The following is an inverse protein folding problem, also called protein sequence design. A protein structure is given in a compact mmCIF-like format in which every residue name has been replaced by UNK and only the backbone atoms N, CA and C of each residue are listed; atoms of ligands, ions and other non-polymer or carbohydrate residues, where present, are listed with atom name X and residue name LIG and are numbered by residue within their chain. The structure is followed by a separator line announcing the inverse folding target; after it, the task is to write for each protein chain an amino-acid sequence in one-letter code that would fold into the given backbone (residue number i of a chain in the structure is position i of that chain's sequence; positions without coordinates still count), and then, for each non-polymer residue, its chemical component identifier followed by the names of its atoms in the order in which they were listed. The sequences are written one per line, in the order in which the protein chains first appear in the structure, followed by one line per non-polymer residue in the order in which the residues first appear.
data_IF_286577485607
#
_entry.id   IF_286577485607
#
_cell.length_a   1.000
_cell.length_b   1.000
_cell.length_c   1.000
_cell.angle_alpha   90.00
_cell.angle_beta   90.00
_cell.angle_gamma   90.00
#
_symmetry.space_group_name_H-M   'P 1'
#
loop_
_entity.id
_entity.type
_entity.pdbx_description
1 polymer ?
#
# COMPACT_ATOMS: atom_id res chain seq x y z
N UNK A 1 -6.28 -8.86 2.83
CA UNK A 1 -5.12 -7.66 3.76
C UNK A 1 -5.98 -7.51 5.17
N UNK A 2 -5.08 -7.94 6.17
CA UNK A 2 -5.77 -7.21 7.46
C UNK A 2 -5.74 -5.40 7.90
N UNK A 3 -6.36 -4.88 8.17
CA UNK A 3 -6.37 -3.41 8.70
C UNK A 3 -6.41 -3.33 10.41
N UNK A 4 -5.28 -2.72 10.62
CA UNK A 4 -5.37 -1.57 12.18
C UNK A 4 -7.04 -0.99 12.11
N UNK A 5 -7.37 -0.51 13.30
CA UNK A 5 -8.21 0.94 13.26
C UNK A 5 -7.51 1.69 12.56
N UNK A 6 -8.49 2.67 11.87
CA UNK A 6 -8.37 3.88 11.47
C UNK A 6 -8.55 3.89 9.50
N UNK A 7 -9.39 2.62 9.63
CA UNK A 7 -9.22 2.28 7.74
C UNK A 7 -10.94 2.33 7.82
N UNK A 8 -11.36 2.87 6.73
CA UNK A 8 -12.84 2.62 5.98
C UNK A 8 -12.32 1.96 4.63
N UNK A 9 -13.17 0.72 4.48
CA UNK A 9 -13.49 0.07 3.25
C UNK A 9 -14.41 1.08 2.44
N UNK A 10 -14.04 1.60 1.03
CA UNK A 10 -14.83 2.04 0.04
C UNK A 10 -15.25 0.90 -1.24
N UNK A 11 -16.22 1.79 -1.61
CA UNK A 11 -16.87 0.49 -2.87
C UNK A 11 -17.02 1.59 -3.92
N UNK A 12 -16.49 0.81 -5.55
CA UNK A 12 -16.70 1.68 -6.56
C UNK A 12 -15.89 0.81 -7.64
N UNK A 13 -16.43 1.11 -8.76
CA UNK A 13 -15.87 0.16 -10.73
C UNK A 13 -14.30 1.03 -10.90
N UNK A 14 -14.35 2.09 -10.52
CA UNK A 14 -13.09 2.98 -10.60
C UNK A 14 -11.68 1.89 -9.33
N UNK A 15 -12.09 1.60 -8.93
CA UNK A 15 -11.03 1.03 -7.87
C UNK A 15 -10.53 -0.63 -8.80
N UNK A 16 -9.41 -1.01 -8.53
CA UNK A 16 -9.29 -2.60 -8.33
C UNK A 16 -10.01 -3.35 -7.80
N UNK A 17 -10.60 -4.32 -8.22
CA UNK A 17 -11.70 -5.37 -7.83
C UNK A 17 -12.62 -4.61 -7.52
N UNK A 18 -12.66 -3.36 -7.62
CA UNK A 18 -14.24 -2.32 -7.07
C UNK A 18 -14.26 -2.07 -5.68
N UNK A 19 -12.81 -2.11 -5.04
CA UNK A 19 -12.97 -1.68 -4.29
C UNK A 19 -11.19 -1.21 -3.27
N UNK A 20 -11.37 -0.62 -2.50
CA UNK A 20 -10.59 0.49 -1.98
C UNK A 20 -10.52 0.33 -0.38
N UNK A 21 -8.98 0.14 0.24
CA UNK A 21 -8.89 0.66 1.86
C UNK A 21 -8.20 1.97 2.17
N UNK A 22 -9.28 2.89 2.84
CA UNK A 22 -8.72 4.56 2.40
C UNK A 22 -8.50 4.93 4.11
N UNK A 23 -8.00 5.63 4.43
CA UNK A 23 -7.41 6.79 5.61
C UNK A 23 -6.98 8.18 5.29
N UNK A 24 -6.57 8.67 6.41
CA UNK A 24 -6.06 9.77 6.50
C UNK A 24 -4.90 9.84 7.73
N UNK A 25 -5.21 9.17 8.60
CA UNK A 25 -4.36 9.11 9.88
C UNK A 25 -3.12 7.97 9.48
N UNK A 26 -2.34 8.89 10.57
CA UNK A 26 -0.90 8.38 10.02
C UNK A 26 -0.29 7.48 10.96
N UNK A 27 0.43 6.42 10.59
CA UNK A 27 0.73 5.06 11.82
C UNK A 27 -0.19 4.24 11.62
N UNK A 28 -1.28 4.24 11.34
CA UNK A 28 -1.79 3.01 10.45
C UNK A 28 -1.81 1.88 9.66
N UNK A 29 -1.84 0.95 9.43
CA UNK A 29 -0.98 -0.15 8.16
C UNK A 29 -2.19 -1.22 7.84
N UNK A 30 -1.84 -1.53 6.82
CA UNK A 30 -2.17 -2.79 6.28
C UNK A 30 -1.34 -3.89 6.68
N UNK A 31 -2.22 -5.05 6.59
CA UNK A 31 -1.08 -6.20 6.94
C UNK A 31 -1.15 -7.92 5.98
N UNK A 32 -0.33 -8.31 5.49
CA UNK A 32 -0.47 -9.66 5.07
C UNK A 32 0.33 -10.69 4.79
N UNK A 33 -0.11 -11.42 6.07
CA UNK A 33 0.59 -12.98 6.77
C UNK A 33 1.33 -13.63 5.74
N UNK A 34 2.00 -14.64 5.81
CA UNK A 34 2.39 -15.94 5.01
C UNK A 34 2.73 -15.83 3.60
N UNK A 35 3.37 -14.40 3.51
CA UNK A 35 3.60 -13.79 1.86
C UNK A 35 5.59 -14.54 1.70
N UNK A 36 5.71 -15.33 0.66
CA UNK A 36 7.29 -15.23 0.16
C UNK A 36 7.50 -14.74 -1.19
N UNK A 37 8.12 -13.94 -0.77
CA UNK A 37 8.80 -13.18 -2.02
C UNK A 37 9.95 -12.08 -1.97
N UNK A 38 10.32 -11.82 -3.31
CA UNK A 38 11.22 -11.03 -3.46
C UNK A 38 11.50 -9.30 -3.92
N UNK A 39 9.95 -9.31 -3.79
CA UNK A 39 9.82 -7.93 -4.61
C UNK A 39 8.14 -7.69 -4.44
N UNK A 40 7.98 -6.46 -3.54
CA UNK A 40 6.53 -6.33 -3.34
C UNK A 40 5.94 -4.84 -4.51
N UNK A 41 4.41 -4.93 -4.56
CA UNK A 41 3.97 -3.99 -4.97
C UNK A 41 2.58 -3.22 -4.71
N UNK A 42 2.03 -2.08 -4.73
CA UNK A 42 1.31 -1.68 -4.25
C UNK A 42 0.33 -1.32 -5.78
N UNK A 43 -0.89 -1.73 -4.98
CA UNK A 43 -2.08 -0.76 -6.11
C UNK A 43 -2.55 0.26 -5.62
N UNK A 44 -2.83 1.26 -5.59
CA UNK A 44 -3.16 2.47 -5.06
C UNK A 44 -3.33 3.37 -6.15
N UNK A 45 -4.88 4.36 -5.57
CA UNK A 45 -5.13 6.16 -6.46
C UNK A 45 -3.64 6.81 -5.87
N UNK A 46 -3.16 7.39 -6.81
CA UNK A 46 -2.54 8.65 -6.74
C UNK A 46 -2.89 10.03 -7.13
N UNK A 47 -2.81 11.07 -6.29
CA UNK A 47 -3.37 12.03 -6.84
C UNK A 47 -2.53 13.60 -5.88
N UNK A 48 -3.14 14.47 -6.57
CA UNK A 48 -2.20 15.55 -5.88
C UNK A 48 -2.01 16.07 -4.12
N UNK A 49 -3.26 15.80 -3.71
CA UNK A 49 -3.31 15.62 -2.57
C UNK A 49 -3.28 14.43 -1.49
N UNK A 50 -3.01 13.15 -2.17
CA UNK A 50 -2.26 11.52 -1.70
C UNK A 50 -1.27 12.14 -1.10
N UNK A 51 -1.10 10.91 0.20
CA UNK A 51 0.05 10.94 1.01
C UNK A 51 0.93 9.52 0.70
N UNK A 52 1.55 9.34 1.64
CA UNK A 52 2.82 8.04 1.45
C UNK A 52 2.64 6.80 2.69
N UNK A 53 3.13 6.20 1.78
CA UNK A 53 3.48 4.54 3.04
C UNK A 53 4.65 4.29 3.44
N UNK A 54 5.31 3.68 3.76
CA UNK A 54 6.28 2.36 3.89
C UNK A 54 6.08 1.36 3.90
N UNK A 55 6.74 0.29 3.42
CA UNK A 55 6.32 -1.16 3.20
C UNK A 55 7.55 -1.78 4.24
N UNK A 56 7.26 -2.89 4.93
CA UNK A 56 7.97 -3.31 5.24
C UNK A 56 7.69 -4.82 5.38
N UNK A 57 8.59 -5.86 5.22
CA UNK A 57 8.76 -7.56 5.06
C UNK A 57 9.52 -7.84 6.82
N UNK A 58 8.74 -8.39 7.37
CA UNK A 58 9.82 -8.91 8.96
C UNK A 58 10.11 -7.50 9.70
N UNK A 59 9.28 -6.66 9.59
CA UNK A 59 9.56 -5.10 10.14
C UNK A 59 10.87 -4.67 10.00
N UNK A 60 11.08 -5.15 8.64
CA UNK A 60 12.57 -4.46 7.74
C UNK A 60 11.77 -3.70 6.86
N UNK A 61 12.21 -2.34 6.82
CA UNK A 61 11.83 -1.48 5.74
C UNK A 61 12.51 -1.79 4.32
N UNK A 62 11.32 -2.32 3.17
CA UNK A 62 11.53 -2.75 1.94
C UNK A 62 12.01 -1.39 0.82
N UNK A 63 10.59 0.18 1.41
CA UNK A 63 10.78 1.15 0.51
C UNK A 63 9.29 1.94 0.91
N UNK A 64 9.40 3.25 0.73
CA UNK A 64 8.86 4.07 0.81
C UNK A 64 8.13 4.31 -0.51
N UNK A 65 6.88 4.60 -0.64
CA UNK A 65 5.90 4.83 -1.60
C UNK A 65 5.03 5.96 -1.37
N UNK A 66 5.53 7.31 -1.77
CA UNK A 66 4.89 8.98 -2.35
C UNK A 66 3.52 8.15 -3.10
N UNK A 67 2.11 8.50 -2.59
CA UNK A 67 1.24 8.57 -3.62
C UNK A 67 0.86 9.64 -4.31
N UNK A 68 1.77 10.75 -4.25
CA UNK A 68 1.70 12.23 -4.69
C UNK A 68 1.80 11.84 -6.32
N UNK A 69 0.99 12.77 -7.23
CA UNK A 69 1.14 12.46 -8.97
C UNK A 69 0.03 13.64 -8.98
N UNK A 70 0.73 14.41 -10.25
CA UNK A 70 0.28 15.94 -10.23
C UNK A 70 -1.39 16.11 -11.04
N UNK A 71 -1.76 14.38 -11.54
CA UNK A 71 -3.26 14.03 -12.13
C UNK A 71 -3.65 12.59 -11.27
N UNK A 72 -4.94 13.08 -11.17
CA UNK A 72 -5.51 11.28 -10.66
C UNK A 72 -5.07 10.86 -11.10
N UNK A 73 -5.05 9.76 -10.30
CA UNK A 73 -4.65 7.99 -11.06
C UNK A 73 -4.96 7.29 -10.49
N UNK A 74 -6.16 6.27 -10.97
CA UNK A 74 -6.58 5.61 -10.03
C UNK A 74 -6.16 3.88 -10.56
N UNK A 75 -5.81 2.81 -9.63
CA UNK A 75 -5.04 1.92 -9.80
C UNK A 75 -3.92 2.08 -9.85
N UNK A 76 -3.11 2.72 -9.95
CA UNK A 76 -1.49 3.23 -10.01
C UNK A 76 -0.67 1.64 -9.15
N UNK A 77 -0.01 0.64 -10.16
CA UNK A 77 0.97 0.04 -10.00
C UNK A 77 2.22 -0.07 -9.84
N UNK A 78 2.80 -0.08 -8.38
CA UNK A 78 3.63 0.92 -7.85
C UNK A 78 5.04 -0.02 -7.09
N UNK A 79 5.61 -0.79 -8.24
CA UNK A 79 6.67 -1.95 -8.01
C UNK A 79 7.58 -1.10 -6.72
N UNK A 80 8.09 -1.50 -5.83
CA UNK A 80 9.33 -1.23 -5.71
C UNK A 80 10.73 -1.73 -5.49
N UNK A 81 12.10 -1.38 -5.17
CA UNK A 81 13.06 -2.22 -5.80
C UNK A 81 13.10 -3.97 -5.31
N UNK A 82 13.45 -4.75 -6.07
CA UNK A 82 13.38 -6.23 -5.29
C UNK A 82 14.50 -6.34 -3.99
N UNK A 83 14.17 -7.53 -3.25
CA UNK A 83 15.56 -7.88 -1.65
C UNK A 83 15.48 -8.97 -2.16
N UNK A 84 15.92 -9.51 -1.56
CA UNK A 84 16.73 -10.60 -1.08
C UNK A 84 15.22 -11.97 -0.54
N UNK A 85 15.01 -12.57 -1.36
CA UNK A 85 13.98 -13.33 -0.65
C UNK A 85 13.71 -13.67 0.94
N UNK A 86 12.19 -13.44 0.84
CA UNK A 86 12.07 -13.29 2.34
C UNK A 86 10.67 -14.07 2.34
N UNK A 87 10.60 -14.66 3.36
CA UNK A 87 9.12 -15.55 3.77
C UNK A 87 8.78 -14.20 5.17
N UNK A 88 7.18 -14.32 5.34
CA UNK A 88 6.66 -13.66 6.61
C UNK A 88 5.80 -12.86 6.29
N UNK A 89 5.32 -11.56 7.18
CA UNK A 89 4.81 -10.51 7.23
C UNK A 89 4.75 -9.44 5.89
N UNK A 90 4.30 -9.16 5.54
CA UNK A 90 4.08 -7.69 4.88
C UNK A 90 3.51 -6.42 5.41
N UNK A 91 3.83 -5.67 5.89
CA UNK A 91 3.02 -4.58 6.61
C UNK A 91 3.39 -3.03 5.31
N UNK A 92 1.70 -2.35 5.17
CA UNK A 92 1.94 -1.34 3.97
C UNK A 92 1.44 -0.04 5.61
N UNK A 93 2.57 0.67 6.01
CA UNK A 93 2.02 1.60 7.13
C UNK A 93 2.17 2.93 6.76
N UNK A 94 1.14 3.81 7.01
CA UNK A 94 0.58 5.28 6.71
C UNK A 94 1.89 6.07 6.92
N UNK A 95 3.15 6.81 6.52
CA UNK A 95 3.82 7.85 6.80
C UNK A 95 3.22 9.36 6.52
N UNK A 96 2.12 9.86 5.88
CA UNK A 96 1.53 11.02 6.04
C UNK A 96 0.11 11.22 7.06
N UNK A 97 0.41 12.05 7.61
CA UNK A 97 -1.07 12.95 8.34
C UNK A 97 -1.88 13.34 7.73
N UNK A 98 -3.12 13.68 7.69
CA UNK A 98 -4.22 13.96 6.99
C UNK A 98 -3.95 14.43 5.65
N UNK A 99 -3.52 13.15 4.50
CA UNK A 99 -3.35 13.30 3.78
C UNK A 99 -4.61 11.71 3.30
N UNK A 100 -5.08 12.00 1.80
CA UNK A 100 -5.32 10.54 1.65
C UNK A 100 -4.96 9.74 1.46
N UNK A 101 -4.53 8.43 2.28
CA UNK A 101 -4.14 7.26 1.28
C UNK A 101 -4.99 5.89 1.37
N UNK A 102 -5.08 5.81 -0.35
CA UNK A 102 -6.22 4.79 -0.50
C UNK A 102 -5.27 3.56 -1.49
N UNK A 103 -5.42 2.40 -0.97
CA UNK A 103 -4.93 1.19 -1.09
C UNK A 103 -5.88 0.35 -1.77
N UNK A 104 -5.77 0.17 -3.25
CA UNK A 104 -6.58 -0.97 -3.71
C UNK A 104 -6.01 -2.39 -3.49
N UNK A 105 -4.88 -2.94 -3.42
CA UNK A 105 -4.49 -3.75 -3.51
C UNK A 105 -2.83 -4.16 -3.31
N UNK A 106 -2.34 -5.49 -2.67
CA UNK A 106 -1.05 -6.03 -2.82
C UNK A 106 -0.41 -6.65 -3.81
N UNK A 107 0.36 -6.75 -4.42
CA UNK A 107 1.15 -7.66 -5.02
C UNK A 107 2.42 -7.72 -4.70
N UNK A 108 2.73 -9.26 -5.06
CA UNK A 108 4.34 -9.86 -4.34
C UNK A 108 4.23 -11.01 -5.61
N UNK A 109 5.62 -10.96 -5.99
CA UNK A 109 6.48 -11.71 -6.75
C UNK A 109 7.59 -12.48 -6.44
N UNK A 110 8.06 -13.82 -6.48
CA UNK A 110 9.19 -14.59 -6.35
C UNK A 110 10.05 -14.27 -7.73
N UNK A 111 11.05 -13.80 -7.83
CA UNK A 111 12.30 -14.13 -8.57
C UNK A 111 13.61 -14.97 -8.26
#
# INVERSE_FOLDING_TARGET
MGASSGWTRSTSSVFYRGTATVTTKAGVYLSRTGAALSRVAIVATKCPTCGSVRVYVNNVAVGTVSLYNAKLQYRAVIALPAFGYRSGTVVVKVTSSGKLVQIDGLGTSRA
#
